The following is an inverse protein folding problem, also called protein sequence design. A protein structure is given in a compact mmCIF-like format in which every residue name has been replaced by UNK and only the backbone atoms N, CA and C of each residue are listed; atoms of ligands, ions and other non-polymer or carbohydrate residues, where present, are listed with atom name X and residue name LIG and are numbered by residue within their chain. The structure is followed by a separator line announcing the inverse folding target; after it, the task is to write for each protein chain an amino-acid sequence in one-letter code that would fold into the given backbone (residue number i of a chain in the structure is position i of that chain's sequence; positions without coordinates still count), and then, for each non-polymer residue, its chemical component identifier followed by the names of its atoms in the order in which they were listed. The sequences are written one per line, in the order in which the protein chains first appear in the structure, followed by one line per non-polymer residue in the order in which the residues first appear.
data_IF_760911664682
#
_entry.id   IF_760911664682
#
_cell.length_a   1.000
_cell.length_b   1.000
_cell.length_c   1.000
_cell.angle_alpha   90.00
_cell.angle_beta   90.00
_cell.angle_gamma   90.00
#
_symmetry.space_group_name_H-M   'P 1'
#
loop_
_entity.id
_entity.type
_entity.pdbx_description
1 polymer ?
#
# COMPACT_ATOMS: atom_id res chain seq x y z
N UNK A 1 21.94 16.15 -20.52
CA UNK A 1 21.01 15.52 -19.49
C UNK A 1 19.84 15.24 -20.38
N UNK A 2 19.68 13.97 -19.83
CA UNK A 2 18.37 13.15 -20.56
C UNK A 2 17.47 13.98 -20.61
N UNK A 3 16.46 12.97 -21.02
CA UNK A 3 15.03 13.07 -20.48
C UNK A 3 14.40 11.91 -19.50
N UNK A 4 15.54 10.96 -19.30
CA UNK A 4 14.65 9.96 -18.01
C UNK A 4 15.25 10.93 -16.90
N UNK A 5 16.98 11.63 -17.04
CA UNK A 5 17.33 11.99 -15.78
C UNK A 5 16.48 13.12 -15.46
N UNK A 6 15.94 14.29 -15.92
CA UNK A 6 14.89 15.27 -15.41
C UNK A 6 13.28 14.80 -14.72
N UNK A 7 13.35 13.19 -15.21
CA UNK A 7 11.77 12.93 -14.80
C UNK A 7 12.48 11.92 -13.34
N UNK A 8 13.43 11.88 -13.09
CA UNK A 8 13.67 10.99 -12.02
C UNK A 8 13.16 11.49 -10.38
N UNK A 9 13.83 12.81 -9.76
CA UNK A 9 13.24 13.48 -9.03
C UNK A 9 11.17 12.94 -9.14
N UNK A 10 10.54 13.44 -9.90
CA UNK A 10 9.20 12.88 -9.88
C UNK A 10 9.01 11.67 -9.33
N UNK A 11 9.58 10.58 -9.96
CA UNK A 11 9.51 8.92 -9.73
C UNK A 11 9.94 9.16 -8.32
N UNK A 12 11.37 9.53 -7.78
CA UNK A 12 11.65 9.37 -6.38
C UNK A 12 10.70 10.06 -5.48
N UNK A 13 9.65 10.86 -5.80
CA UNK A 13 8.76 11.51 -5.28
C UNK A 13 7.60 10.45 -5.09
N UNK A 14 7.16 9.85 -6.23
CA UNK A 14 5.98 8.86 -6.78
C UNK A 14 6.32 7.33 -5.43
N UNK A 15 7.92 7.13 -5.28
CA UNK A 15 8.26 6.30 -4.51
C UNK A 15 7.53 6.69 -3.24
N UNK A 16 8.20 7.62 -2.80
CA UNK A 16 8.06 8.03 -1.61
C UNK A 16 6.95 7.70 -0.82
N UNK A 17 5.94 8.89 -2.05
CA UNK A 17 4.43 8.98 -1.37
C UNK A 17 3.72 7.12 -1.63
N UNK A 18 3.94 6.35 -2.43
CA UNK A 18 3.51 4.67 -2.32
C UNK A 18 3.93 3.96 -1.14
N UNK A 19 5.18 4.36 -0.48
CA UNK A 19 5.55 3.97 0.80
C UNK A 19 4.63 4.38 2.15
N UNK A 20 4.68 6.07 2.03
CA UNK A 20 3.77 6.10 3.16
C UNK A 20 2.39 5.97 2.70
N UNK A 21 2.26 6.26 1.97
CA UNK A 21 0.37 5.03 1.46
C UNK A 21 0.31 4.19 1.91
N UNK A 22 1.38 3.10 2.01
CA UNK A 22 1.48 1.50 2.17
C UNK A 22 1.54 1.52 3.67
N UNK A 23 2.72 2.60 4.36
CA UNK A 23 3.01 1.78 6.20
C UNK A 23 1.23 2.80 6.73
N UNK A 24 0.42 4.16 6.26
CA UNK A 24 -1.16 4.25 6.74
C UNK A 24 -1.75 3.05 6.56
N UNK A 25 -0.94 2.41 5.50
CA UNK A 25 -2.60 1.44 5.10
C UNK A 25 -2.30 -0.05 5.93
N UNK A 26 -1.20 -0.27 6.38
CA UNK A 26 -0.44 -1.46 7.41
C UNK A 26 -0.98 -1.19 8.96
N UNK A 27 -0.56 0.42 8.91
CA UNK A 27 -1.30 0.90 10.50
C UNK A 27 -2.61 0.92 10.91
N UNK A 28 -3.60 1.28 9.74
CA UNK A 28 -4.75 1.41 9.73
C UNK A 28 -5.68 -0.35 10.01
N UNK A 29 -4.93 -1.23 8.98
CA UNK A 29 -5.34 -2.77 9.06
C UNK A 29 -4.86 -3.37 10.41
N UNK A 30 -3.75 -2.75 11.11
CA UNK A 30 -3.76 -3.29 12.42
C UNK A 30 -5.08 -2.68 13.60
N UNK A 31 -5.20 -1.62 13.39
CA UNK A 31 -6.01 -1.30 14.17
C UNK A 31 -7.12 -1.94 13.85
N UNK A 32 -7.68 -2.13 12.75
CA UNK A 32 -8.76 -2.70 12.38
C UNK A 32 -9.07 -4.28 12.87
N UNK A 33 -7.93 -5.05 12.82
CA UNK A 33 -7.57 -6.44 13.49
C UNK A 33 -7.29 -5.98 15.07
N UNK A 34 -7.10 -4.92 15.57
CA UNK A 34 -7.04 -4.86 17.40
C UNK A 34 -8.91 -4.98 17.39
N UNK A 35 -9.21 -3.85 17.16
CA UNK A 35 -11.11 -3.83 17.31
C UNK A 35 -11.91 -4.73 16.83
N UNK A 36 -11.27 -5.81 15.90
CA UNK A 36 -12.55 -7.15 15.76
C UNK A 36 -11.69 -7.79 17.04
N UNK A 37 -10.49 -7.88 16.95
CA UNK A 37 -10.65 -8.92 18.38
C UNK A 37 -11.20 -8.62 19.46
N UNK A 38 -11.09 -7.83 20.01
CA UNK A 38 -11.66 -7.20 21.13
C UNK A 38 -13.51 -7.52 20.93
N UNK A 39 -13.52 -7.49 19.49
CA UNK A 39 -15.25 -7.46 19.39
C UNK A 39 -15.49 -9.51 19.33
N UNK A 40 -14.56 -9.99 18.93
CA UNK A 40 -14.76 -11.58 19.30
C UNK A 40 -14.48 -11.80 20.83
N UNK A 41 -13.56 -11.37 21.50
CA UNK A 41 -13.33 -11.33 22.57
C UNK A 41 -14.76 -10.85 24.03
N UNK A 42 -15.56 -10.09 23.28
CA UNK A 42 -16.50 -9.93 24.00
C UNK A 42 -17.60 -10.79 23.53
N UNK A 43 -18.13 -10.97 22.33
CA UNK A 43 -18.89 -12.09 22.07
C UNK A 43 -18.64 -13.59 22.66
N UNK A 44 -17.41 -13.65 22.97
CA UNK A 44 -17.51 -15.03 23.51
C UNK A 44 -17.43 -15.09 25.53
N UNK A 45 -17.25 -14.07 25.60
CA UNK A 45 -17.27 -13.99 27.05
C UNK A 45 -18.55 -13.98 27.03
N UNK A 46 -19.56 -13.11 26.35
CA UNK A 46 -21.46 -12.94 26.06
C UNK A 46 -22.02 -14.64 26.24
N UNK A 47 -20.69 -15.65 25.16
CA UNK A 47 -21.29 -16.73 25.16
C UNK A 47 -21.55 -17.96 26.28
N UNK A 48 -19.96 -17.57 27.07
CA UNK A 48 -19.54 -18.31 28.11
C UNK A 48 -20.38 -17.99 29.52
N UNK A 49 -20.85 -16.34 29.49
CA UNK A 49 -21.68 -16.59 30.46
C UNK A 49 -22.77 -16.97 30.33
N UNK A 50 -23.62 -17.51 29.30
CA UNK A 50 -24.93 -17.85 28.57
C UNK A 50 -25.14 -19.35 29.61
N UNK A 51 -23.84 -20.23 29.86
CA UNK A 51 -24.22 -21.71 29.67
C UNK A 51 -23.91 -21.85 31.27
N UNK A 52 -23.61 -21.28 32.09
CA UNK A 52 -23.45 -21.42 33.83
C UNK A 52 -24.79 -21.23 34.57
N UNK A 53 -25.69 -22.52 34.43
CA UNK A 53 -26.45 -22.07 34.94
C UNK A 53 -26.97 -23.19 36.48
N UNK A 54 -26.63 -22.93 37.43
CA UNK A 54 -26.92 -24.37 38.35
C UNK A 54 -26.59 -23.14 40.24
N UNK A 55 -27.52 -23.20 40.82
CA UNK A 55 -27.39 -22.99 42.00
C UNK A 55 -27.49 -21.41 42.96
N UNK A 56 -27.87 -20.77 42.01
CA UNK A 56 -27.41 -19.03 42.37
C UNK A 56 -28.84 -18.43 42.84
N UNK A 57 -28.81 -17.50 43.51
CA UNK A 57 -29.64 -16.30 44.21
C UNK A 57 -30.38 -15.64 43.34
N UNK A 58 -31.69 -15.59 44.04
CA UNK A 58 -32.01 -14.32 42.67
C UNK A 58 -31.16 -12.76 42.78
N UNK A 59 -30.87 -12.86 43.68
CA UNK A 59 -30.01 -11.28 44.08
C UNK A 59 -29.11 -11.73 42.54
N UNK A 60 -28.19 -12.62 42.56
CA UNK A 60 -27.04 -13.36 41.95
C UNK A 60 -27.72 -13.34 40.76
N UNK A 61 -28.55 -13.88 40.45
CA UNK A 61 -29.62 -13.74 38.54
C UNK A 61 -29.71 -12.59 37.99
N UNK A 62 -29.83 -11.15 39.10
CA UNK A 62 -30.08 -9.88 38.63
C UNK A 62 -29.08 -9.20 38.74
N UNK A 63 -27.91 -9.94 38.99
CA UNK A 63 -26.63 -9.20 39.01
C UNK A 63 -25.76 -9.81 37.45
N UNK A 64 -26.39 -11.17 37.30
CA UNK A 64 -25.87 -11.77 36.32
C UNK A 64 -26.27 -10.88 34.77
N UNK A 65 -27.74 -10.72 35.12
CA UNK A 65 -28.53 -9.78 33.52
C UNK A 65 -28.08 -8.50 33.62
N UNK A 66 -27.69 -7.99 34.62
CA UNK A 66 -27.37 -6.51 34.19
C UNK A 66 -26.17 -6.55 33.63
N UNK A 67 -24.84 -7.14 34.46
CA UNK A 67 -23.66 -7.27 33.69
C UNK A 67 -24.29 -7.79 31.78
N UNK A 68 -24.68 -9.02 31.93
CA UNK A 68 -24.54 -9.66 30.21
C UNK A 68 -25.57 -8.10 29.58
N UNK A 69 -26.50 -7.43 29.96
CA UNK A 69 -27.00 -6.17 29.27
C UNK A 69 -25.94 -5.32 28.84
N UNK A 70 -24.78 -4.96 29.72
CA UNK A 70 -24.05 -4.12 29.65
C UNK A 70 -22.72 -4.71 28.42
N UNK A 71 -22.77 -6.20 27.92
CA UNK A 71 -21.53 -6.75 27.53
C UNK A 71 -22.26 -6.24 25.93
N UNK A 72 -23.78 -6.41 26.18
CA UNK A 72 -24.15 -6.48 25.06
C UNK A 72 -24.54 -5.23 24.11
N UNK A 73 -24.47 -4.08 25.32
CA UNK A 73 -24.18 -2.92 24.78
C UNK A 73 -22.93 -2.31 24.67
N UNK A 74 -21.95 -3.15 25.03
CA UNK A 74 -20.78 -3.01 24.83
C UNK A 74 -20.18 -3.91 23.13
N UNK A 75 -20.71 -4.87 23.22
CA UNK A 75 -20.80 -4.92 21.18
C UNK A 75 -21.65 -4.37 20.46
N UNK A 76 -22.81 -3.93 20.81
CA UNK A 76 -23.09 -2.91 19.89
C UNK A 76 -22.39 -1.57 19.52
N UNK A 77 -21.52 -1.34 20.44
CA UNK A 77 -20.53 -0.10 20.57
C UNK A 77 -19.15 -0.59 19.59
N UNK A 78 -18.52 -1.39 20.17
CA UNK A 78 -17.38 -2.10 19.36
C UNK A 78 -18.04 -2.68 18.03
N UNK A 79 -19.34 -3.08 17.49
CA UNK A 79 -19.16 -3.42 16.71
C UNK A 79 -19.46 -1.98 15.53
N UNK A 80 -20.25 -1.15 16.06
CA UNK A 80 -20.44 0.00 15.34
C UNK A 80 -18.56 0.74 15.02
N UNK A 81 -17.72 0.32 16.05
CA UNK A 81 -16.22 0.79 15.73
C UNK A 81 -15.91 -0.08 14.73
N UNK A 82 -15.82 -1.23 14.75
CA UNK A 82 -15.40 -2.19 13.47
C UNK A 82 -15.99 -1.86 12.21
N UNK A 83 -17.27 -1.20 11.91
CA UNK A 83 -17.26 -1.05 10.63
C UNK A 83 -17.02 0.71 10.28
N UNK A 84 -16.76 1.05 11.59
CA UNK A 84 -15.97 2.65 10.88
C UNK A 84 -14.33 2.30 10.57
N UNK A 85 -14.06 1.54 10.97
CA UNK A 85 -12.34 1.18 11.06
C UNK A 85 -12.23 0.48 9.98
N UNK A 86 -13.17 -0.61 9.44
CA UNK A 86 -13.41 -0.96 7.93
C UNK A 86 -13.52 0.17 6.65
N UNK A 87 -14.26 1.08 7.01
CA UNK A 87 -14.75 2.13 5.94
C UNK A 87 -13.24 2.84 6.10
N UNK A 88 -12.63 3.29 6.87
CA UNK A 88 -11.05 3.79 7.21
C UNK A 88 -9.93 3.56 6.40
N UNK A 89 -10.12 1.87 6.55
CA UNK A 89 -9.66 0.89 5.80
C UNK A 89 -9.00 0.92 4.24
N UNK A 90 -10.65 1.16 3.84
CA UNK A 90 -10.84 0.87 2.81
C UNK A 90 -10.65 2.05 1.62
N UNK A 91 -10.80 3.21 2.39
CA UNK A 91 -10.47 4.20 1.68
C UNK A 91 -9.14 4.70 2.02
N UNK A 92 -8.23 4.17 2.68
CA UNK A 92 -6.77 4.20 3.03
C UNK A 92 -6.01 3.26 1.72
N UNK A 93 -6.99 2.37 1.62
CA UNK A 93 -6.19 1.34 0.35
C UNK A 93 -6.63 1.92 -1.04
N UNK A 94 -7.87 2.61 -1.30
CA UNK A 94 -8.06 3.45 -2.52
C UNK A 94 -6.98 4.27 -2.55
N UNK A 95 -6.37 5.15 -1.57
CA UNK A 95 -5.26 6.21 -1.58
C UNK A 95 -4.00 5.65 -2.03
N UNK A 96 -3.64 4.26 -1.48
CA UNK A 96 -2.52 3.59 -1.87
C UNK A 96 -2.52 2.89 -3.01
N UNK A 97 -3.39 2.15 -3.44
CA UNK A 97 -3.96 1.68 -5.03
C UNK A 97 -3.95 3.10 -6.13
N UNK A 98 -4.13 4.29 -5.59
CA UNK A 98 -3.86 5.43 -6.59
C UNK A 98 -2.07 5.89 -7.04
N UNK A 99 -1.86 5.78 -5.31
CA UNK A 99 -0.45 6.36 -4.99
C UNK A 99 0.72 5.26 -6.32
N UNK A 100 0.44 4.13 -5.69
CA UNK A 100 0.68 2.58 -6.46
C UNK A 100 1.03 2.48 -7.77
N UNK A 101 -0.55 3.04 -8.78
CA UNK A 101 -0.91 3.12 -9.83
C UNK A 101 -0.12 4.39 -10.48
N UNK A 102 0.47 5.47 -9.97
CA UNK A 102 0.92 6.50 -10.37
C UNK A 102 2.53 6.40 -10.71
N UNK A 103 3.23 5.73 -9.04
CA UNK A 103 4.58 5.06 -9.66
C UNK A 103 4.61 4.18 -10.46
N UNK A 104 3.82 3.18 -10.87
CA UNK A 104 3.85 2.01 -12.27
C UNK A 104 3.46 2.95 -13.20
N UNK A 105 2.64 3.79 -13.58
CA UNK A 105 2.86 4.58 -14.59
C UNK A 105 4.25 5.75 -15.10
N UNK A 106 4.90 6.21 -14.13
CA UNK A 106 6.09 7.13 -14.05
C UNK A 106 7.34 5.91 -14.36
N UNK A 107 7.60 4.97 -13.32
CA UNK A 107 8.53 4.15 -13.93
C UNK A 107 8.13 3.50 -15.69
N UNK A 108 7.30 3.17 -15.48
CA UNK A 108 6.79 2.48 -17.38
C UNK A 108 7.68 3.82 -18.38
N UNK A 109 7.06 4.87 -17.82
CA UNK A 109 7.51 6.02 -18.73
C UNK A 109 8.97 6.29 -18.94
N UNK A 110 9.50 6.52 -17.49
CA UNK A 110 10.98 6.72 -17.59
C UNK A 110 11.64 5.49 -18.01
N UNK A 111 11.38 4.14 -18.13
CA UNK A 111 12.07 2.91 -18.83
C UNK A 111 11.83 3.37 -20.53
N UNK A 112 10.74 3.71 -20.79
CA UNK A 112 10.42 3.84 -22.05
C UNK A 112 11.54 4.99 -22.47
N UNK A 113 11.56 5.92 -22.01
CA UNK A 113 12.29 7.11 -22.26
C UNK A 113 14.40 6.38 -22.06
N UNK A 114 14.60 5.77 -20.92
CA UNK A 114 15.74 5.14 -21.18
C UNK A 114 15.72 3.86 -22.44
N UNK A 115 15.60 3.33 -22.58
CA UNK A 115 15.90 2.84 -23.63
C UNK A 115 15.50 3.05 -24.99
N UNK A 116 14.72 4.88 -25.32
CA UNK A 116 14.85 4.93 -26.26
C UNK A 116 16.44 5.96 -26.25
N UNK A 117 17.12 6.44 -25.65
CA UNK A 117 18.38 7.36 -25.40
C UNK A 117 19.21 6.40 -25.66
N UNK A 118 19.73 5.27 -24.68
CA UNK A 118 20.41 3.91 -25.04
C UNK A 118 20.11 3.21 -26.57
N UNK A 119 19.23 3.62 -27.58
CA UNK A 119 19.22 3.27 -28.98
C UNK A 119 19.88 5.04 -29.27
N UNK A 120 19.78 5.76 -28.92
CA UNK A 120 20.27 6.92 -29.98
C UNK A 120 21.77 6.68 -29.48
N UNK A 121 22.04 6.70 -28.26
CA UNK A 121 23.28 6.55 -28.43
C UNK A 121 24.44 5.90 -29.31
N UNK A 122 23.40 4.35 -29.29
CA UNK A 122 24.01 3.16 -30.03
C UNK A 122 24.36 3.69 -31.48
N UNK A 123 23.18 4.08 -31.71
CA UNK A 123 23.12 4.73 -33.18
C UNK A 123 24.10 6.37 -33.66
N UNK A 124 24.24 6.70 -32.63
CA UNK A 124 25.78 7.50 -32.21
C UNK A 124 26.93 7.00 -33.17
N UNK A 125 27.26 6.42 -32.02
CA UNK A 125 28.78 5.56 -31.48
C UNK A 125 28.88 4.82 -32.88
N UNK A 126 27.93 3.88 -33.35
CA UNK A 126 28.24 3.17 -34.42
C UNK A 126 28.13 4.49 -35.85
N UNK A 127 27.73 5.51 -35.81
CA UNK A 127 27.70 6.10 -37.06
C UNK A 127 29.31 6.95 -36.82
N UNK A 128 29.94 7.12 -35.72
CA UNK A 128 30.39 7.44 -35.22
C UNK A 128 32.12 6.79 -35.80
N UNK A 129 31.84 5.40 -35.65
CA UNK A 129 32.85 4.40 -36.10
C UNK A 129 32.95 4.05 -37.32
N UNK A 130 31.72 4.35 -38.25
CA UNK A 130 31.61 4.45 -39.55
C UNK A 130 32.51 5.31 -40.59
N UNK A 131 32.23 6.81 -40.03
CA UNK A 131 32.90 7.96 -40.27
C UNK A 131 34.81 7.76 -40.14
N UNK A 132 35.26 8.00 -38.93
CA UNK A 132 36.40 7.09 -38.65
C UNK A 132 37.59 6.14 -39.65
N UNK A 133 36.19 4.94 -40.34
CA UNK A 133 36.80 4.05 -40.51
C UNK A 133 36.46 4.45 -42.03
N UNK A 134 36.14 4.87 -42.26
CA UNK A 134 35.86 5.72 -43.74
C UNK A 134 37.02 7.24 -44.31
N UNK A 135 37.34 7.71 -43.49
CA UNK A 135 38.53 8.43 -43.22
C UNK A 135 39.66 7.83 -43.10
N UNK A 136 39.76 6.56 -42.77
CA UNK A 136 41.09 6.16 -42.80
C UNK A 136 41.24 5.26 -44.14
N UNK A 137 40.11 5.39 -44.37
CA UNK A 137 40.05 4.17 -45.97
C UNK A 137 40.40 5.13 -47.07
N UNK A 138 40.60 6.69 -46.85
CA UNK A 138 40.97 7.20 -48.14
C UNK A 138 42.13 7.29 -48.09
N UNK A 139 43.02 6.84 -49.48
CA UNK A 139 44.42 6.26 -49.54
C UNK A 139 45.23 7.87 -49.95
N UNK A 140 46.09 7.65 -49.66
CA UNK A 140 47.01 8.98 -50.10
C UNK A 140 47.35 8.61 -51.18
N UNK A 141 46.74 8.62 -52.18
CA UNK A 141 47.03 8.30 -53.52
C UNK A 141 47.51 9.49 -54.07
N UNK A 142 48.75 10.04 -54.10
CA UNK A 142 49.93 10.26 -54.89
C UNK A 142 49.72 11.19 -56.08
N UNK A 143 50.57 12.34 -55.83
CA UNK A 143 51.51 13.13 -56.29
C UNK A 143 51.90 13.94 -55.78
#
# INVERSE_FOLDING_TARGET
MTRSERLQPAVDQAERREQEALQRLVEQQQRLAYVQQQLDELERYREEYGLGVGGLTVSALLNRQQFVERIDQAIVQQGREVERQRRLTETTRLQWLQAHAREKALDSVVGRYRTQEQQSEQRQEQAEIDERMQHRRRPVGSA
#
